data_IF_178465593388
#
_entry.id   IF_178465593388
#
_cell.length_a   1.000
_cell.length_b   1.000
_cell.length_c   1.000
_cell.angle_alpha   90.00
_cell.angle_beta   90.00
_cell.angle_gamma   90.00
#
_symmetry.space_group_name_H-M   'P 1'
#
loop_
_entity.id
_entity.type
_entity.pdbx_description
1 polymer ?
#
# COMPACT_ATOMS: atom_id res chain seq x y z
N UNK A 1 -17.98 18.77 23.72
CA UNK A 1 -18.31 17.27 23.51
C UNK A 1 -17.41 16.37 23.43
N UNK A 2 -17.04 15.45 23.93
CA UNK A 2 -16.14 14.30 23.90
C UNK A 2 -16.48 13.19 23.16
N UNK A 3 -15.68 13.66 21.97
CA UNK A 3 -15.73 12.31 20.57
C UNK A 3 -15.41 11.24 20.74
N UNK A 4 -15.94 10.27 21.24
CA UNK A 4 -15.19 8.54 20.99
C UNK A 4 -13.72 8.64 20.04
N UNK A 5 -12.73 8.15 20.36
CA UNK A 5 -12.17 8.00 19.55
C UNK A 5 -11.46 6.97 19.89
N UNK A 6 -10.73 5.69 18.94
CA UNK A 6 -10.17 4.71 19.18
C UNK A 6 -8.26 5.10 18.73
N UNK A 7 -7.82 4.57 19.86
CA UNK A 7 -6.52 5.02 19.68
C UNK A 7 -5.68 3.58 19.66
N UNK A 8 -5.04 3.96 18.54
CA UNK A 8 -4.30 2.53 18.11
C UNK A 8 -2.57 2.72 17.79
N UNK A 9 -1.77 2.29 19.66
CA UNK A 9 -0.44 2.28 18.86
C UNK A 9 -0.15 0.99 18.65
N UNK A 10 0.91 1.45 17.36
CA UNK A 10 1.39 0.31 16.44
C UNK A 10 2.07 0.72 15.27
N UNK A 11 1.86 -0.49 14.54
CA UNK A 11 2.59 -0.44 13.01
C UNK A 11 1.37 -0.47 12.05
N UNK A 12 1.67 -0.22 11.19
CA UNK A 12 1.34 -0.57 9.92
C UNK A 12 -0.19 -1.53 9.77
N UNK A 13 0.54 -2.96 10.52
CA UNK A 13 -0.08 -4.26 10.38
C UNK A 13 -1.27 -4.18 11.70
N UNK A 14 -1.08 -2.92 12.61
CA UNK A 14 -1.60 -3.44 13.74
C UNK A 14 -3.05 -2.65 13.37
N UNK A 15 -3.07 -1.27 12.37
CA UNK A 15 -3.55 -0.16 12.33
C UNK A 15 -4.68 -1.05 11.27
N UNK A 16 -3.95 -1.77 10.37
CA UNK A 16 -5.06 -2.42 9.44
C UNK A 16 -5.86 -3.91 10.12
N UNK A 17 -5.59 -4.18 11.27
CA UNK A 17 -6.27 -5.05 11.63
C UNK A 17 -7.12 -4.73 12.62
N UNK A 18 -7.06 -3.78 13.17
CA UNK A 18 -8.36 -2.75 14.17
C UNK A 18 -9.24 -2.27 12.64
N UNK A 19 -9.00 -1.46 11.51
CA UNK A 19 -10.04 -1.21 10.48
C UNK A 19 -10.80 -2.62 10.26
N UNK A 20 -9.92 -3.52 10.11
CA UNK A 20 -10.84 -4.62 9.09
C UNK A 20 -11.82 -5.44 10.39
N UNK A 21 -11.34 -5.52 11.86
CA UNK A 21 -11.95 -5.66 12.76
C UNK A 21 -13.19 -5.29 12.68
N UNK A 22 -13.54 -3.80 12.59
CA UNK A 22 -14.04 -2.59 12.70
C UNK A 22 -15.41 -3.01 11.67
N UNK A 23 -15.10 -3.50 10.55
CA UNK A 23 -15.50 -3.10 9.17
C UNK A 23 -16.60 -4.34 9.58
N UNK A 24 -15.61 -5.67 9.63
CA UNK A 24 -16.49 -7.19 10.15
C UNK A 24 -17.31 -7.00 11.41
N UNK A 25 -17.15 -6.31 12.47
CA UNK A 25 -18.26 -5.75 13.61
C UNK A 25 -19.46 -4.90 13.46
N UNK A 26 -19.41 -3.83 12.19
CA UNK A 26 -20.18 -2.89 11.74
C UNK A 26 -21.16 -3.90 10.74
N UNK A 27 -20.60 -4.72 9.72
CA UNK A 27 -21.39 -5.69 8.91
C UNK A 27 -22.55 -6.44 9.99
N UNK A 28 -21.18 -7.33 10.75
CA UNK A 28 -22.16 -8.18 11.52
C UNK A 28 -23.38 -7.23 11.75
N UNK A 29 -23.23 -6.44 12.77
CA UNK A 29 -23.94 -5.81 13.19
C UNK A 29 -25.44 -4.72 12.83
N UNK A 30 -25.06 -4.53 11.87
CA UNK A 30 -25.88 -3.83 10.39
C UNK A 30 -26.47 -5.03 9.53
N UNK A 31 -26.40 -6.44 9.95
CA UNK A 31 -26.56 -7.79 9.06
C UNK A 31 -26.53 -7.70 7.80
N UNK A 32 -25.12 -6.73 7.30
CA UNK A 32 -25.26 -6.80 5.82
C UNK A 32 -24.16 -7.84 5.35
N UNK A 33 -23.96 -8.12 4.40
CA UNK A 33 -22.91 -9.06 3.44
C UNK A 33 -21.89 -8.19 3.52
N UNK A 34 -20.25 -8.71 3.32
CA UNK A 34 -19.67 -7.81 2.61
C UNK A 34 -19.12 -8.60 1.31
N UNK A 35 -20.01 -7.56 0.28
CA UNK A 35 -19.37 -8.93 -0.83
C UNK A 35 -18.94 -7.45 -2.09
N UNK A 36 -18.46 -8.16 -3.41
CA UNK A 36 -18.02 -7.08 -3.95
C UNK A 36 -18.81 -5.84 -4.82
N UNK A 37 -19.89 -6.18 -4.63
CA UNK A 37 -21.35 -5.03 -5.38
C UNK A 37 -21.84 -4.55 -4.07
N UNK A 38 -21.51 -4.80 -3.12
CA UNK A 38 -21.78 -3.88 -1.76
C UNK A 38 -20.76 -3.01 -1.28
N UNK A 39 -21.40 -1.73 -0.59
CA UNK A 39 -20.29 -0.80 0.12
C UNK A 39 -20.07 -1.43 1.35
N UNK A 40 -18.78 -1.06 1.44
CA UNK A 40 -18.31 -1.59 3.41
C UNK A 40 -18.81 -0.67 4.05
N UNK A 41 -19.18 -1.12 4.79
CA UNK A 41 -19.65 -0.36 6.47
C UNK A 41 -18.67 0.88 6.64
N UNK A 42 -19.36 1.87 6.16
CA UNK A 42 -18.55 3.25 6.86
C UNK A 42 -18.24 3.47 7.99
N UNK A 43 -16.79 3.33 8.71
CA UNK A 43 -16.43 3.27 10.15
C UNK A 43 -16.65 4.98 10.21
N UNK A 44 -17.26 5.80 11.41
CA UNK A 44 -17.99 6.75 11.74
C UNK A 44 -17.31 7.06 12.95
N UNK A 45 -16.41 5.93 13.83
CA UNK A 45 -16.00 6.34 14.39
C UNK A 45 -14.21 7.05 14.04
N UNK A 46 -13.49 8.04 15.27
CA UNK A 46 -12.22 8.15 14.80
C UNK A 46 -11.18 7.54 15.17
N UNK A 47 -10.24 7.16 14.19
CA UNK A 47 -9.04 6.45 14.71
C UNK A 47 -8.06 7.35 14.40
N UNK A 48 -6.91 7.61 15.86
CA UNK A 48 -5.94 8.33 15.87
C UNK A 48 -4.69 7.01 15.55
N UNK A 49 -3.85 7.14 15.06
CA UNK A 49 -2.51 6.19 14.82
C UNK A 49 -1.20 6.64 15.24
N UNK A 50 -0.51 6.26 16.21
CA UNK A 50 -0.10 6.16 17.60
C UNK A 50 1.48 5.13 16.42
N UNK A 51 2.49 6.16 15.90
CA UNK A 51 3.30 5.13 15.18
C UNK A 51 4.31 4.63 16.38
N UNK A 52 4.24 2.83 15.84
CA UNK A 52 5.00 2.16 17.33
C UNK A 52 5.88 1.03 16.82
N UNK A 53 5.19 0.99 14.65
CA UNK A 53 6.08 -0.11 14.23
C UNK A 53 7.36 0.12 13.56
N UNK A 54 7.69 -1.05 13.13
CA UNK A 54 9.47 -0.79 12.77
C UNK A 54 8.85 -0.04 10.87
N UNK A 55 7.57 -0.56 10.23
CA UNK A 55 7.23 0.36 9.25
C UNK A 55 5.80 1.33 9.60
N UNK A 56 6.09 2.44 9.39
CA UNK A 56 4.91 3.46 9.87
C UNK A 56 4.37 4.68 8.52
N UNK A 57 4.01 3.37 7.61
CA UNK A 57 3.77 4.24 6.21
C UNK A 57 2.48 5.00 6.67
N UNK A 58 1.54 4.64 7.04
CA UNK A 58 0.08 5.05 7.35
C UNK A 58 0.46 6.45 7.98
N UNK A 59 0.96 6.33 8.82
CA UNK A 59 1.40 7.72 9.45
C UNK A 59 2.25 8.54 8.80
N UNK A 60 3.21 8.04 8.24
CA UNK A 60 3.94 9.19 7.52
C UNK A 60 3.36 9.30 6.28
N UNK A 61 2.16 9.04 5.75
CA UNK A 61 1.50 9.03 4.63
C UNK A 61 0.57 10.62 5.15
N UNK A 62 -0.41 10.40 6.60
CA UNK A 62 -1.17 11.47 6.75
C UNK A 62 -0.30 12.33 7.26
N UNK A 63 0.72 12.88 8.31
CA UNK A 63 1.41 13.77 9.02
C UNK A 63 2.51 14.08 8.04
N UNK A 64 3.13 13.33 7.20
CA UNK A 64 4.82 13.66 6.44
C UNK A 64 5.65 13.70 7.65
N UNK A 65 5.85 12.63 8.63
CA UNK A 65 6.75 12.26 9.93
C UNK A 65 6.29 10.84 9.99
N UNK A 66 7.07 10.84 11.60
CA UNK A 66 6.75 9.26 12.09
C UNK A 66 6.89 10.02 14.09
N UNK A 67 6.62 11.06 13.91
CA UNK A 67 7.02 11.32 15.39
C UNK A 67 5.24 10.90 15.93
N UNK A 68 5.75 10.67 17.92
CA UNK A 68 4.56 10.50 18.47
C UNK A 68 3.38 11.47 18.79
N UNK A 69 4.32 12.73 18.55
CA UNK A 69 3.48 14.08 19.39
C UNK A 69 2.38 14.29 18.14
N UNK A 70 3.18 14.73 17.08
CA UNK A 70 2.15 15.10 15.88
C UNK A 70 0.78 14.34 15.57
N UNK A 71 0.34 12.75 16.02
CA UNK A 71 -0.69 12.42 16.00
C UNK A 71 -1.63 12.72 17.12
N UNK A 72 -1.01 12.77 18.74
CA UNK A 72 -1.36 12.80 19.84
C UNK A 72 -1.86 14.66 19.89
N UNK A 73 -1.09 15.70 19.11
CA UNK A 73 -1.61 16.97 18.84
C UNK A 73 -2.95 17.12 18.07
N UNK A 74 -3.08 16.26 16.85
CA UNK A 74 -4.34 16.12 16.06
C UNK A 74 -5.77 15.56 17.02
N UNK A 75 -5.28 14.75 17.88
CA UNK A 75 -6.03 13.85 18.70
C UNK A 75 -6.74 15.10 19.90
N UNK A 76 -5.98 15.69 20.15
CA UNK A 76 -6.40 17.01 21.03
C UNK A 76 -6.95 17.70 21.28
N UNK A 77 -7.16 18.66 19.58
CA UNK A 77 -6.98 19.68 18.67
C UNK A 77 -8.28 19.05 18.09
N UNK A 78 -8.47 17.89 17.98
CA UNK A 78 -9.91 17.23 17.66
C UNK A 78 -9.95 17.54 15.85
N UNK A 79 -8.91 17.48 15.49
CA UNK A 79 -8.50 17.42 13.74
C UNK A 79 -8.47 16.01 13.23
N UNK A 80 -9.45 16.34 12.49
CA UNK A 80 -9.93 14.67 11.57
C UNK A 80 -10.32 15.19 10.55
N UNK A 81 -9.25 13.86 9.49
CA UNK A 81 -10.03 13.95 8.20
C UNK A 81 -10.17 12.38 7.72
N UNK A 82 -10.84 12.31 6.68
CA UNK A 82 -11.68 11.37 5.83
C UNK A 82 -9.82 10.94 5.06
N UNK A 83 -10.21 9.07 5.06
CA UNK A 83 -8.89 8.38 4.32
C UNK A 83 -9.56 7.56 3.61
N UNK A 84 -9.02 7.88 2.03
CA UNK A 84 -10.04 6.49 1.24
C UNK A 84 -9.44 4.87 1.26
N UNK A 85 -9.88 3.86 1.50
CA UNK A 85 -9.30 2.39 1.33
C UNK A 85 -10.20 1.84 0.66
N UNK A 86 -9.28 0.75 -0.11
CA UNK A 86 -9.26 -0.31 -1.44
C UNK A 86 -9.85 -1.70 -0.48
N UNK A 87 -11.14 -1.75 -0.76
CA UNK A 87 -11.07 -3.52 -0.37
C UNK A 87 -10.73 -4.04 -1.53
N UNK A 88 -9.96 -5.54 -0.82
CA UNK A 88 -9.83 -6.42 -1.59
C UNK A 88 -10.44 -8.04 -1.27
N UNK A 89 -11.17 -8.44 -2.49
CA UNK A 89 -11.85 -9.74 -2.95
C UNK A 89 -11.03 -10.77 -3.25
N UNK A 90 -11.26 -12.11 -3.29
CA UNK A 90 -10.69 -12.96 -3.52
C UNK A 90 -11.49 -13.12 -5.18
N UNK A 91 -11.05 -14.53 -5.80
CA UNK A 91 -11.50 -14.71 -6.85
C UNK A 91 -13.30 -15.03 -6.58
N UNK A 92 -13.77 -15.40 -5.36
CA UNK A 92 -15.00 -15.99 -5.12
C UNK A 92 -15.74 -14.65 -4.76
N UNK A 93 -15.09 -13.14 -4.92
CA UNK A 93 -15.85 -11.92 -4.24
C UNK A 93 -15.86 -12.09 -3.10
N UNK A 94 -15.36 -13.01 -2.16
CA UNK A 94 -15.29 -12.79 -0.38
C UNK A 94 -14.64 -11.64 -0.31
N UNK A 95 -14.51 -11.07 0.93
CA UNK A 95 -13.53 -9.77 1.35
C UNK A 95 -12.86 -10.33 2.18
N UNK A 96 -11.61 -10.42 1.41
CA UNK A 96 -10.22 -10.35 1.82
C UNK A 96 -9.45 -9.44 3.19
N UNK A 97 -9.59 -8.47 2.72
CA UNK A 97 -9.01 -7.19 4.07
C UNK A 97 -9.35 -6.03 2.95
N UNK A 98 -9.65 -4.84 3.86
CA UNK A 98 -9.53 -3.23 3.50
C UNK A 98 -8.11 -2.70 4.10
N UNK A 99 -7.25 -1.95 2.89
CA UNK A 99 -5.94 -1.84 2.80
C UNK A 99 -5.82 -0.60 2.19
N UNK A 100 -4.86 0.31 2.60
CA UNK A 100 -4.35 1.45 1.92
C UNK A 100 -3.67 1.39 0.68
N UNK A 101 -2.97 0.17 0.67
CA UNK A 101 -2.33 -0.39 -0.76
C UNK A 101 -2.18 -1.44 -0.74
N UNK A 102 -2.23 -2.50 -2.03
CA UNK A 102 -2.17 -3.77 -2.62
C UNK A 102 -1.06 -3.53 -3.73
N UNK A 103 0.17 -4.41 -3.40
CA UNK A 103 1.04 -4.95 -4.66
C UNK A 103 1.03 -6.15 -4.28
N UNK A 104 1.70 -6.82 -5.75
CA UNK A 104 2.30 -8.04 -6.33
C UNK A 104 3.74 -7.86 -6.84
N UNK A 105 4.12 -9.01 -6.81
CA UNK A 105 5.65 -9.15 -7.20
C UNK A 105 6.74 -9.06 -6.01
N UNK A 106 7.76 -8.04 -6.33
CA UNK A 106 9.14 -8.16 -5.93
C UNK A 106 8.26 -7.28 -4.10
N UNK A 107 8.16 -5.77 -4.16
CA UNK A 107 7.53 -5.49 -2.69
C UNK A 107 6.95 -6.58 -2.11
N UNK A 108 5.76 -7.31 -2.67
CA UNK A 108 5.16 -8.63 -1.64
C UNK A 108 6.20 -9.46 -1.15
N UNK A 109 7.26 -9.93 -2.52
CA UNK A 109 8.33 -10.76 -1.95
C UNK A 109 8.75 -10.51 -0.66
N UNK A 110 9.22 -8.70 -0.58
CA UNK A 110 10.25 -8.39 0.01
C UNK A 110 9.46 -8.59 1.67
N UNK A 111 8.01 -8.13 1.45
CA UNK A 111 7.79 -8.10 3.27
C UNK A 111 7.43 -9.75 3.81
N UNK A 112 7.47 -10.78 2.79
CA UNK A 112 7.97 -12.03 3.14
C UNK A 112 9.50 -12.40 4.11
N UNK A 113 10.45 -11.31 4.12
CA UNK A 113 11.33 -11.56 4.85
C UNK A 113 11.36 -10.68 5.53
N UNK A 114 10.37 -9.91 6.17
CA UNK A 114 10.60 -8.67 7.30
C UNK A 114 10.19 -9.70 8.57
N UNK A 115 9.55 -10.81 8.80
CA UNK A 115 9.58 -11.58 9.58
C UNK A 115 10.56 -12.03 10.15
N UNK A 116 11.50 -12.32 8.87
CA UNK A 116 12.46 -13.44 9.10
C UNK A 116 13.79 -13.18 10.05
N UNK A 117 13.96 -11.54 9.67
CA UNK A 117 15.28 -11.07 10.61
C UNK A 117 15.13 -10.58 11.93
N UNK A 118 15.05 -11.33 12.88
CA UNK A 118 15.30 -10.89 13.81
C UNK A 118 16.47 -9.48 14.61
N UNK A 119 16.54 -8.65 13.80
CA UNK A 119 17.22 -7.88 14.06
C UNK A 119 17.40 -6.66 15.16
N UNK A 120 17.67 -5.88 16.22
CA UNK A 120 17.57 -4.87 16.89
C UNK A 120 17.15 -3.34 16.28
N UNK A 121 17.91 -3.64 14.85
CA UNK A 121 17.80 -2.12 13.93
C UNK A 121 16.17 -2.60 12.94
N UNK A 122 15.53 -1.25 13.21
CA UNK A 122 14.25 -1.35 12.09
C UNK A 122 15.00 -1.04 10.50
N UNK A 123 16.26 -0.34 10.52
CA UNK A 123 16.89 -0.10 8.87
C UNK A 123 17.98 -1.49 8.99
N UNK A 124 17.95 -2.17 9.70
CA UNK A 124 18.80 -3.40 9.54
C UNK A 124 17.74 -4.70 9.07
N UNK A 125 16.94 -4.60 9.42
CA UNK A 125 15.55 -5.59 9.33
C UNK A 125 15.70 -5.05 7.51
N UNK A 126 14.99 -3.67 7.15
CA UNK A 126 14.12 -3.82 5.81
C UNK A 126 15.24 -3.76 5.07
N UNK A 127 17.18 -2.99 4.91
CA UNK A 127 18.25 -3.24 4.37
C UNK A 127 18.15 -5.04 3.83
N UNK A 128 17.90 -5.82 4.84
CA UNK A 128 18.41 -7.26 4.48
C UNK A 128 17.30 -7.96 3.86
N UNK A 129 15.45 -7.50 4.32
CA UNK A 129 14.69 -7.93 3.93
C UNK A 129 14.77 -7.58 1.89
N UNK A 130 15.29 -6.14 1.56
CA UNK A 130 15.34 -6.23 0.35
C UNK A 130 16.15 -6.62 -0.55
N UNK A 131 17.68 -6.51 0.39
CA UNK A 131 19.11 -7.30 -0.52
C UNK A 131 18.05 -8.88 -0.35
N UNK A 132 17.73 -9.67 0.23
CA UNK A 132 17.26 -10.94 0.18
C UNK A 132 16.22 -10.90 -0.93
N UNK A 133 15.12 -10.02 -0.89
CA UNK A 133 14.39 -10.28 -2.17
C UNK A 133 14.78 -10.48 -3.80
N UNK A 134 15.99 -8.84 -3.96
CA UNK A 134 16.88 -8.60 -4.89
C UNK A 134 18.02 -9.99 -5.32
N UNK A 135 17.86 -10.72 -4.49
CA UNK A 135 19.17 -12.05 -4.81
C UNK A 135 18.44 -12.67 -5.69
N UNK A 136 19.53 -13.10 -7.41
CA UNK A 136 18.47 -13.68 -8.85
C UNK A 136 18.25 -14.83 -8.38
N UNK A 137 17.76 -15.55 -6.97
CA UNK A 137 16.98 -16.99 -7.15
C UNK A 137 15.72 -16.15 -7.01
N UNK A 138 15.41 -14.91 -6.08
CA UNK A 138 13.98 -14.89 -5.60
C UNK A 138 13.91 -13.72 -6.35
N UNK A 139 14.88 -12.72 -7.04
CA UNK A 139 14.03 -11.82 -8.22
C UNK A 139 13.38 -12.41 -9.36
N UNK A 140 12.19 -13.06 -9.27
CA UNK A 140 12.18 -13.40 -10.74
C UNK A 140 10.55 -12.75 -10.64
N UNK A 141 10.77 -12.58 -12.48
CA UNK A 141 9.73 -11.64 -12.85
C UNK A 141 8.28 -12.90 -13.23
N UNK A 142 7.44 -11.81 -12.64
CA UNK A 142 5.87 -13.13 -12.41
C UNK A 142 5.02 -12.31 -13.45
N UNK A 143 4.55 -12.87 -14.11
CA UNK A 143 3.34 -13.12 -15.35
C UNK A 143 1.91 -13.31 -14.77
N UNK A 144 1.47 -11.93 -14.86
CA UNK A 144 0.31 -11.43 -14.75
C UNK A 144 -0.71 -10.72 -15.32
N UNK A 145 -2.29 -11.04 -15.15
CA UNK A 145 -2.79 -10.12 -16.32
C UNK A 145 -3.19 -9.03 -14.76
N UNK A 146 -3.06 -8.05 -15.47
CA UNK A 146 -4.28 -6.49 -14.50
C UNK A 146 -4.89 -6.00 -15.55
N UNK A 147 -6.24 -5.72 -14.92
CA UNK A 147 -7.67 -5.15 -15.51
C UNK A 147 -7.90 -4.17 -14.60
N UNK A 148 -7.73 -3.00 -15.18
CA UNK A 148 -8.54 -1.51 -14.43
C UNK A 148 -9.38 -0.88 -15.10
N UNK A 149 -10.40 -0.34 -14.39
CA UNK A 149 -11.01 0.89 -14.82
C UNK A 149 -10.21 1.86 -14.45
N UNK A 150 -10.70 2.30 -15.80
CA UNK A 150 -9.57 4.10 -15.48
C UNK A 150 -10.24 4.92 -14.58
N UNK A 151 -9.66 5.83 -14.16
CA UNK A 151 -10.05 6.83 -12.92
C UNK A 151 -10.57 7.89 -14.28
N UNK A 152 -11.97 7.88 -14.09
CA UNK A 152 -12.69 9.20 -14.94
C UNK A 152 -12.14 10.53 -13.79
N UNK A 153 -11.77 11.23 -14.68
CA UNK A 153 -11.13 12.74 -13.97
C UNK A 153 -11.86 13.89 -12.96
N UNK A 154 -13.09 12.57 -12.69
CA UNK A 154 -14.25 13.29 -11.28
C UNK A 154 -13.47 12.96 -10.28
N UNK A 155 -12.63 13.17 -9.85
CA UNK A 155 -11.97 12.82 -8.81
C UNK A 155 -12.98 14.07 -7.92
N UNK A 156 -13.76 13.58 -6.81
CA UNK A 156 -14.89 14.19 -6.32
C UNK A 156 -14.02 15.24 -4.88
N UNK A 157 -12.56 14.40 -4.39
CA UNK A 157 -12.13 15.08 -3.46
C UNK A 157 -10.87 16.18 -3.96
N UNK A 158 -11.59 17.23 -4.47
CA UNK A 158 -10.73 19.16 -4.57
C UNK A 158 -10.30 18.85 -2.91
N UNK A 159 -9.54 18.03 -2.41
CA UNK A 159 -8.41 17.79 -1.33
C UNK A 159 -7.46 19.46 -1.47
N UNK A 160 -7.59 20.35 -1.53
CA UNK A 160 -6.80 21.54 -1.51
C UNK A 160 -5.61 21.54 -0.46
N UNK A 161 -3.85 20.71 -1.20
CA UNK A 161 -2.98 20.68 -0.28
C UNK A 161 -2.55 22.08 -0.06
N UNK A 162 -2.64 22.27 1.46
CA UNK A 162 -2.19 23.03 2.61
C UNK A 162 -1.17 23.04 2.79
N UNK A 163 0.24 22.06 1.99
CA UNK A 163 1.68 22.63 2.42
C UNK A 163 2.50 23.04 1.42
N UNK A 164 1.90 23.84 0.30
CA UNK A 164 2.25 24.62 -1.05
C UNK A 164 3.34 23.21 -2.25
N UNK A 165 2.25 22.32 -1.90
CA UNK A 165 3.61 20.86 -2.63
C UNK A 165 3.72 21.46 -4.06
N UNK A 166 4.81 21.24 -4.53
CA UNK A 166 5.19 21.59 -5.95
C UNK A 166 4.48 20.92 -7.03
N UNK A 167 3.45 19.33 -6.74
CA UNK A 167 2.89 18.86 -7.95
C UNK A 167 1.19 19.14 -7.79
N UNK A 168 1.11 20.11 -6.09
CA UNK A 168 -0.71 20.64 -6.64
C UNK A 168 -0.72 22.07 -6.98
N UNK A 169 0.26 22.36 -7.03
CA UNK A 169 0.17 23.52 -8.00
C UNK A 169 -0.36 23.58 -9.82
N UNK A 170 -1.14 24.70 -10.13
CA UNK A 170 -1.82 25.17 -10.99
C UNK A 170 -0.39 23.90 -12.71
N UNK A 171 0.63 24.85 -11.94
CA UNK A 171 1.77 23.80 -12.89
C UNK A 171 2.10 22.46 -13.04
N UNK A 172 2.13 21.95 -11.61
CA UNK A 172 2.10 20.79 -11.43
C UNK A 172 0.73 19.98 -11.90
N UNK A 173 -0.40 20.49 -11.85
CA UNK A 173 -1.59 19.85 -12.51
C UNK A 173 -1.17 19.42 -14.16
N UNK A 174 -0.99 20.52 -14.29
CA UNK A 174 -0.57 20.83 -16.10
C UNK A 174 0.26 19.52 -16.46
N UNK A 175 1.19 19.29 -15.89
CA UNK A 175 2.18 18.55 -16.00
C UNK A 175 2.18 17.09 -15.56
N UNK A 176 1.12 16.89 -14.19
CA UNK A 176 0.62 15.63 -14.40
C UNK A 176 -0.11 15.14 -15.17
N UNK A 177 -0.97 15.50 -15.77
CA UNK A 177 -2.17 14.67 -16.65
C UNK A 177 -1.34 15.35 -18.03
N UNK A 178 -0.54 15.46 -18.18
CA UNK A 178 0.72 15.46 -19.66
C UNK A 178 2.02 14.09 -18.98
N UNK A 179 1.86 13.46 -18.41
CA UNK A 179 2.38 12.21 -17.86
C UNK A 179 1.53 11.09 -17.26
N UNK A 180 0.18 10.70 -18.39
CA UNK A 180 0.27 9.54 -18.68
C UNK A 180 1.11 8.97 -18.67
N UNK A 181 1.62 7.69 -18.31
CA UNK A 181 3.40 7.64 -18.55
C UNK A 181 3.41 6.77 -19.96
N UNK A 182 3.67 7.18 -20.88
CA UNK A 182 4.14 6.29 -21.93
C UNK A 182 4.89 4.96 -21.42
N UNK A 183 4.17 3.35 -21.48
CA UNK A 183 5.36 2.62 -21.12
C UNK A 183 6.30 2.12 -21.90
N UNK A 184 7.43 2.89 -21.26
CA UNK A 184 8.35 2.03 -21.67
C UNK A 184 9.18 1.04 -21.81
N UNK A 185 8.89 -0.02 -22.89
CA UNK A 185 9.07 -1.08 -22.71
C UNK A 185 10.61 -1.77 -22.96
N UNK A 186 11.08 -0.59 -22.87
CA UNK A 186 12.74 -0.95 -23.32
C UNK A 186 13.68 -1.78 -22.42
N UNK A 187 13.24 -1.70 -20.89
CA UNK A 187 13.64 -2.52 -19.97
C UNK A 187 13.09 -3.77 -19.71
N UNK A 188 11.64 -3.69 -20.31
CA UNK A 188 11.14 -5.02 -20.68
C UNK A 188 11.75 -5.92 -21.64
N UNK A 189 12.54 -5.22 -23.20
CA UNK A 189 12.65 -6.06 -24.00
C UNK A 189 14.50 -6.16 -23.64
N UNK A 190 15.00 -5.58 -22.79
CA UNK A 190 16.29 -5.64 -22.54
C UNK A 190 16.24 -7.04 -21.31
N UNK A 191 15.80 -7.13 -20.69
CA UNK A 191 15.60 -8.70 -19.66
C UNK A 191 14.80 -9.36 -20.63
N UNK A 192 14.02 -9.48 -21.45
CA UNK A 192 14.14 -10.30 -22.18
C UNK A 192 14.99 -10.27 -23.29
N UNK A 193 16.03 -10.00 -23.82
CA UNK A 193 16.88 -10.23 -24.82
C UNK A 193 17.82 -10.77 -23.74
N UNK A 194 18.32 -10.64 -22.16
CA UNK A 194 19.12 -11.64 -21.79
C UNK A 194 18.38 -12.65 -21.29
N UNK A 195 17.73 -13.22 -21.44
CA UNK A 195 16.86 -14.45 -21.31
C UNK A 195 17.40 -15.09 -22.37
N UNK A 196 17.33 -14.49 -23.99
CA UNK A 196 17.35 -15.40 -25.25
C UNK A 196 18.98 -16.14 -25.13
N UNK A 197 19.58 -15.19 -24.82
CA UNK A 197 21.10 -15.50 -24.87
C UNK A 197 21.47 -16.02 -23.67
N UNK A 198 20.69 -16.59 -22.43
CA UNK A 198 20.77 -17.42 -21.24
C UNK A 198 19.96 -18.85 -21.89
N UNK A 199 19.27 -19.02 -22.41
CA UNK A 199 18.69 -20.39 -22.75
C UNK A 199 19.49 -20.79 -24.24
N UNK A 200 20.02 -19.77 -25.01
CA UNK A 200 21.16 -20.23 -25.89
C UNK A 200 22.42 -20.94 -25.49
N UNK A 201 22.88 -20.32 -24.67
CA UNK A 201 24.41 -20.87 -24.07
C UNK A 201 24.18 -22.11 -22.90
N UNK A 202 22.40 -22.85 -22.84
CA UNK A 202 22.12 -24.39 -22.09
C UNK A 202 22.30 -25.25 -22.85
N UNK A 203 22.20 -25.01 -24.37
CA UNK A 203 21.67 -26.43 -25.16
C UNK A 203 23.13 -26.19 -25.81
N UNK A 204 23.81 -25.58 -25.87
CA UNK A 204 25.47 -26.81 -26.49
C UNK A 204 26.56 -27.16 -25.55
N UNK A 205 25.55 -27.74 -24.27
CA UNK A 205 26.63 -28.75 -23.06
C UNK A 205 25.61 -29.82 -22.53
N UNK A 206 25.00 -30.67 -23.65
CA UNK A 206 24.47 -31.64 -23.62
C UNK A 206 24.54 -32.65 -24.53
N UNK A 207 25.73 -32.72 -25.14
CA UNK A 207 26.37 -34.21 -25.66
C UNK A 207 27.86 -34.46 -24.84
N UNK A 208 27.61 -35.39 -24.35
CA UNK A 208 27.90 -37.01 -24.03
C UNK A 208 27.45 -37.77 -22.59
#
# INVERSE_FOLDING_TARGET
MATKTIVVMGGDGSVINVINALIRYLAKQNRTRIDFESDLPSISIPICIVPNGTTNIICHTIHGNVDHCTPIMHLIFNHKMKIDMSAVFDIDYKFVTANFSAGAGYPANVLKYFPRYNLHSPKGVIKKSFAKAASKKNLQPIEMEIRYIPAIQNNPLVTRCYRGCPSCTPDGIEKCDNQVLAFDDSHIQEINKRRKSASSNNNNNRTF
#
